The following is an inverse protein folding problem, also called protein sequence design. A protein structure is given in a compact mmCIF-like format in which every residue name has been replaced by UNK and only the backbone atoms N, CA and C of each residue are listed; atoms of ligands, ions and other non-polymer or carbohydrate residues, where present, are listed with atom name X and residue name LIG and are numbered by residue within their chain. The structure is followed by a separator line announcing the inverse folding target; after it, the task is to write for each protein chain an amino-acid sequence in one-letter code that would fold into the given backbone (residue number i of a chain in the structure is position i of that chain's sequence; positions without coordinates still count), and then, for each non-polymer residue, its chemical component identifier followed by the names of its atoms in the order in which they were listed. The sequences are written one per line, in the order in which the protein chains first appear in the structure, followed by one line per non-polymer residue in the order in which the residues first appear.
data_IF_293261272877
#
_entry.id   IF_293261272877
#
_cell.length_a   1.000
_cell.length_b   1.000
_cell.length_c   1.000
_cell.angle_alpha   90.00
_cell.angle_beta   90.00
_cell.angle_gamma   90.00
#
_symmetry.space_group_name_H-M   'P 1'
#
loop_
_entity.id
_entity.type
_entity.pdbx_description
1 polymer ?
#
# COMPACT_ATOMS: atom_id res chain seq x y z
N UNK A 1 20.00 12.18 -4.50
CA UNK A 1 21.07 13.52 -3.75
C UNK A 1 21.80 13.00 -2.69
N UNK A 2 21.06 12.68 -1.66
CA UNK A 2 21.52 11.96 -0.36
C UNK A 2 22.47 11.30 -0.19
N UNK A 3 22.36 9.90 -1.20
CA UNK A 3 23.35 9.18 -1.49
C UNK A 3 24.83 9.45 -2.20
N UNK A 4 24.73 11.00 -2.41
CA UNK A 4 26.21 11.30 -2.85
C UNK A 4 26.79 12.30 -1.96
N UNK A 5 26.13 12.38 -0.66
CA UNK A 5 26.86 13.24 0.65
C UNK A 5 27.52 11.98 1.10
N UNK A 6 28.18 12.28 2.08
CA UNK A 6 29.00 11.69 3.42
C UNK A 6 28.17 11.91 4.18
N UNK A 7 27.52 10.62 4.73
CA UNK A 7 26.86 10.39 6.13
C UNK A 7 27.25 10.56 7.55
N UNK A 8 28.27 10.89 7.06
CA UNK A 8 29.51 11.49 8.37
C UNK A 8 29.00 12.93 8.10
N UNK A 9 29.00 13.66 7.27
CA UNK A 9 28.89 15.17 7.15
C UNK A 9 27.60 15.51 7.48
N UNK A 10 25.89 14.99 6.81
CA UNK A 10 25.33 14.78 7.24
C UNK A 10 25.18 14.80 8.83
N UNK A 11 25.23 14.16 9.57
CA UNK A 11 25.13 13.68 10.89
C UNK A 11 25.89 14.81 11.70
N UNK A 12 27.35 15.04 11.37
CA UNK A 12 28.14 16.21 11.91
C UNK A 12 27.75 17.51 12.03
N UNK A 13 26.95 17.72 11.07
CA UNK A 13 26.60 19.15 10.78
C UNK A 13 25.03 19.20 10.90
N UNK A 14 24.07 18.38 11.57
CA UNK A 14 23.03 18.40 12.03
C UNK A 14 21.85 18.31 10.74
N UNK A 15 22.60 18.43 9.60
CA UNK A 15 21.51 18.87 8.46
C UNK A 15 20.07 17.59 8.06
N UNK A 16 20.25 16.78 8.71
CA UNK A 16 19.89 15.64 8.54
C UNK A 16 18.23 15.94 9.25
N UNK A 17 18.13 16.72 9.97
CA UNK A 17 16.31 17.15 10.85
C UNK A 17 16.16 18.19 9.81
N UNK A 18 17.16 18.71 9.09
CA UNK A 18 16.52 20.08 8.49
C UNK A 18 16.03 19.43 6.88
N UNK A 19 16.76 18.46 6.55
CA UNK A 19 16.35 17.83 5.63
C UNK A 19 15.23 16.88 5.55
N UNK A 20 15.40 16.31 6.27
CA UNK A 20 13.97 15.65 6.58
C UNK A 20 12.57 16.41 6.78
N UNK A 21 12.75 17.51 7.63
CA UNK A 21 11.40 18.43 7.96
C UNK A 21 11.12 19.27 6.70
N UNK A 22 12.20 19.56 5.89
CA UNK A 22 12.09 20.19 4.68
C UNK A 22 11.32 19.11 3.67
N UNK A 23 11.79 17.91 3.52
CA UNK A 23 11.11 16.81 2.81
C UNK A 23 9.64 16.80 3.07
N UNK A 24 9.38 16.65 4.63
CA UNK A 24 8.09 16.17 5.25
C UNK A 24 7.09 17.26 4.46
N UNK A 25 7.45 18.66 4.63
CA UNK A 25 6.56 19.63 3.69
C UNK A 25 5.94 19.33 2.99
N UNK A 26 7.41 18.65 1.80
CA UNK A 26 6.83 18.69 0.06
C UNK A 26 6.03 17.28 0.11
N UNK A 27 5.59 16.51 1.28
CA UNK A 27 4.45 15.67 1.50
C UNK A 27 2.92 16.17 1.66
N UNK A 28 2.90 17.24 1.62
CA UNK A 28 1.74 18.12 2.02
C UNK A 28 1.67 18.79 0.17
N UNK A 29 1.83 18.26 -0.82
CA UNK A 29 1.69 19.13 -1.41
C UNK A 29 1.09 17.98 -2.55
N UNK A 30 -0.31 18.41 -2.72
CA UNK A 30 -1.24 16.61 -2.77
C UNK A 30 -2.28 17.35 -3.80
N UNK A 31 -1.81 18.72 -4.22
CA UNK A 31 -2.51 19.48 -5.23
C UNK A 31 -2.92 19.61 -6.66
N UNK A 32 -2.02 19.42 -7.09
CA UNK A 32 -1.92 19.95 -8.50
C UNK A 32 -0.57 18.68 -9.81
N UNK A 33 -1.10 18.59 -10.54
CA UNK A 33 -0.06 17.39 -11.57
C UNK A 33 1.16 17.50 -11.40
N UNK A 34 1.61 19.22 -11.31
CA UNK A 34 2.79 19.82 -10.89
C UNK A 34 3.42 19.15 -9.36
N UNK A 35 2.76 18.81 -8.67
CA UNK A 35 3.51 18.35 -7.40
C UNK A 35 3.92 16.80 -7.23
N UNK A 36 3.61 16.23 -8.54
CA UNK A 36 3.64 14.59 -8.72
C UNK A 36 4.86 14.22 -8.55
N UNK A 37 6.15 15.11 -9.34
CA UNK A 37 7.54 14.79 -9.91
C UNK A 37 8.11 15.14 -8.13
N UNK A 38 7.82 16.64 -7.36
CA UNK A 38 8.25 15.97 -6.37
C UNK A 38 7.73 15.24 -5.00
N UNK A 39 6.61 14.96 -4.90
CA UNK A 39 6.37 13.60 -4.30
C UNK A 39 6.87 12.35 -4.53
N UNK A 40 7.51 11.92 -6.08
CA UNK A 40 8.14 10.87 -6.43
C UNK A 40 9.66 10.95 -6.04
N UNK A 41 10.17 12.45 -6.23
CA UNK A 41 11.42 12.46 -5.22
C UNK A 41 11.73 12.37 -3.79
N UNK A 42 10.41 12.81 -2.93
CA UNK A 42 10.53 13.40 -1.52
C UNK A 42 10.30 11.65 -1.07
N UNK A 43 9.42 11.14 -1.45
CA UNK A 43 9.41 9.70 -0.79
C UNK A 43 10.72 9.05 -0.59
N UNK A 44 11.37 8.36 -1.22
CA UNK A 44 12.28 7.75 -1.74
C UNK A 44 13.63 8.59 -0.48
N UNK A 45 13.74 9.97 -1.12
CA UNK A 45 14.73 10.60 -0.04
C UNK A 45 14.45 10.59 1.57
N UNK A 46 13.51 11.02 1.89
CA UNK A 46 12.78 10.78 3.23
C UNK A 46 13.12 9.15 3.84
N UNK A 47 13.13 8.52 2.73
CA UNK A 47 13.17 6.83 2.83
C UNK A 47 14.60 6.30 3.82
N UNK A 48 15.20 7.02 2.86
CA UNK A 48 16.84 6.49 2.35
C UNK A 48 17.41 7.57 3.82
N UNK A 49 17.16 8.44 3.82
CA UNK A 49 17.47 9.38 5.09
C UNK A 49 17.08 8.57 6.78
N UNK A 50 15.96 8.33 6.40
CA UNK A 50 15.61 7.32 7.89
C UNK A 50 16.44 6.15 8.04
N UNK A 51 17.04 5.50 6.86
CA UNK A 51 17.76 4.37 6.78
C UNK A 51 19.35 4.35 7.14
N UNK A 52 19.28 5.46 7.62
CA UNK A 52 20.55 6.47 7.38
C UNK A 52 20.81 6.25 9.16
N UNK A 53 19.41 6.49 9.92
CA UNK A 53 19.92 6.59 11.00
C UNK A 53 19.98 5.37 12.11
N UNK A 54 20.86 5.27 13.18
CA UNK A 54 21.39 4.25 13.86
C UNK A 54 20.77 3.64 14.96
N UNK A 55 19.88 4.53 15.29
CA UNK A 55 18.96 4.34 16.94
C UNK A 55 17.83 3.61 15.85
N UNK A 56 17.37 2.23 16.17
CA UNK A 56 16.36 1.09 15.79
C UNK A 56 14.91 2.27 15.69
N UNK A 57 14.85 2.60 17.04
CA UNK A 57 13.67 3.34 17.86
C UNK A 57 13.55 4.69 16.98
N UNK A 58 14.21 5.59 16.54
CA UNK A 58 14.41 7.07 16.04
C UNK A 58 14.13 6.30 14.47
N UNK A 59 14.43 5.34 14.06
CA UNK A 59 13.76 4.97 12.60
C UNK A 59 12.53 4.68 12.93
N UNK A 60 12.02 3.89 13.30
CA UNK A 60 10.94 3.01 13.88
C UNK A 60 9.50 4.89 13.72
N UNK A 61 9.67 5.43 14.94
CA UNK A 61 9.39 6.99 14.72
C UNK A 61 9.30 7.59 13.42
N UNK A 62 10.22 7.84 12.78
CA UNK A 62 10.52 8.27 11.95
C UNK A 62 9.20 7.65 10.35
N UNK A 63 9.57 6.80 10.52
CA UNK A 63 8.30 5.75 9.70
C UNK A 63 6.92 5.87 9.86
N UNK A 64 7.13 5.89 11.24
CA UNK A 64 5.80 5.72 11.29
C UNK A 64 5.27 7.00 10.89
N UNK A 65 5.83 8.57 11.29
CA UNK A 65 5.56 9.81 11.00
C UNK A 65 5.34 9.72 9.28
N UNK A 66 6.61 9.54 8.54
CA UNK A 66 6.12 8.89 6.90
C UNK A 66 4.79 8.60 6.54
N UNK A 67 4.50 7.54 7.26
CA UNK A 67 3.36 6.71 7.15
C UNK A 67 1.71 7.94 7.62
N UNK A 68 1.98 8.51 8.83
CA UNK A 68 0.74 9.03 9.61
C UNK A 68 0.60 10.19 8.33
N UNK A 69 2.11 10.96 8.24
CA UNK A 69 1.60 12.84 7.79
C UNK A 69 1.94 12.46 6.35
N UNK A 70 2.26 11.48 5.71
CA UNK A 70 2.72 11.47 4.26
C UNK A 70 1.45 10.60 4.11
N UNK A 71 1.29 9.10 4.23
CA UNK A 71 0.42 8.38 3.54
C UNK A 71 -1.09 8.54 3.82
N UNK A 72 -1.26 8.29 4.95
CA UNK A 72 -2.86 8.54 5.88
C UNK A 72 -3.41 9.74 5.23
N UNK A 73 -2.71 11.15 5.80
CA UNK A 73 -3.14 12.59 5.47
C UNK A 73 -2.79 12.27 3.56
N UNK A 74 -2.13 11.79 3.13
CA UNK A 74 -2.14 11.59 1.76
C UNK A 74 -3.59 11.02 0.90
N UNK A 75 -4.24 9.89 1.79
CA UNK A 75 -5.08 9.46 1.13
C UNK A 75 -6.49 10.31 1.62
N UNK A 76 -6.22 10.75 2.53
CA UNK A 76 -7.61 11.95 3.42
C UNK A 76 -7.87 13.07 2.37
N UNK A 77 -6.59 14.00 1.27
CA UNK A 77 -6.50 15.12 0.77
C UNK A 77 -6.86 14.33 -1.01
N UNK A 78 -5.92 13.40 -1.47
CA UNK A 78 -5.61 12.94 -2.59
C UNK A 78 -6.16 11.54 -2.81
N UNK A 79 -7.00 10.87 -2.28
CA UNK A 79 -7.32 9.43 -2.23
C UNK A 79 -7.98 9.15 -3.62
N UNK A 80 -8.37 9.97 -3.87
CA UNK A 80 -9.56 9.97 -5.03
C UNK A 80 -8.61 10.18 -6.69
N UNK A 81 -7.65 11.04 -6.34
CA UNK A 81 -6.46 11.80 -7.45
C UNK A 81 -5.77 10.86 -8.29
N UNK A 82 -6.41 9.84 -9.26
CA UNK A 82 -5.51 9.43 -10.06
C UNK A 82 -3.70 9.05 -9.85
N UNK A 83 -3.85 10.31 -10.27
CA UNK A 83 -2.30 11.10 -10.29
C UNK A 83 -1.78 10.71 -9.09
N UNK A 84 -1.86 10.39 -7.92
CA UNK A 84 -1.31 10.41 -7.09
C UNK A 84 -1.46 9.46 -5.91
N UNK A 85 -2.21 8.08 -6.61
CA UNK A 85 -2.66 6.87 -5.71
C UNK A 85 -1.28 6.23 -6.14
N UNK A 86 -0.58 6.03 -7.26
CA UNK A 86 0.43 5.05 -7.07
C UNK A 86 1.87 5.99 -6.33
N UNK A 87 1.74 6.69 -6.20
CA UNK A 87 2.88 7.47 -5.10
C UNK A 87 2.45 6.88 -3.87
N UNK A 88 1.60 7.33 -3.13
CA UNK A 88 1.13 6.78 -1.59
C UNK A 88 0.85 5.36 -1.74
N UNK A 89 0.69 4.84 -2.73
CA UNK A 89 0.52 3.12 -2.19
C UNK A 89 2.08 2.48 -2.55
N UNK A 90 2.68 2.96 -3.27
CA UNK A 90 3.96 2.10 -3.84
C UNK A 90 5.22 2.04 -2.14
N UNK A 91 4.82 3.20 -1.11
CA UNK A 91 5.80 3.00 -0.31
C UNK A 91 5.28 2.57 0.81
N UNK A 92 4.04 1.64 0.92
CA UNK A 92 3.33 1.35 2.14
C UNK A 92 4.01 -0.34 2.39
N UNK A 93 4.35 -0.97 1.56
CA UNK A 93 4.85 -2.68 1.67
C UNK A 93 6.55 -2.27 2.82
N UNK A 94 7.29 -1.58 2.22
CA UNK A 94 8.45 -1.00 2.97
C UNK A 94 7.90 -0.55 4.41
N UNK A 95 7.06 1.30 4.56
CA UNK A 95 6.84 1.21 6.03
C UNK A 95 6.03 0.40 6.49
N UNK A 96 5.38 -0.41 6.33
CA UNK A 96 5.07 -1.94 7.12
C UNK A 96 5.48 -2.65 7.40
N UNK A 97 6.54 -3.00 6.38
CA UNK A 97 7.57 -3.87 6.97
C UNK A 97 8.69 -3.44 7.76
N UNK A 98 8.81 -1.65 7.63
CA UNK A 98 9.30 -1.33 8.90
C UNK A 98 8.70 -1.08 10.45
N UNK A 99 7.43 -0.66 10.14
CA UNK A 99 6.68 0.01 11.48
C UNK A 99 6.39 -2.05 12.16
N UNK A 100 6.02 -2.83 11.58
CA UNK A 100 5.81 -3.93 12.42
C UNK A 100 4.48 -4.65 12.89
N UNK A 101 4.32 -4.09 14.35
CA UNK A 101 3.25 -4.24 15.16
C UNK A 101 2.43 -2.82 15.20
N UNK A 102 3.18 -1.85 15.08
CA UNK A 102 2.56 -0.37 15.23
C UNK A 102 2.26 -0.23 14.31
N UNK A 103 1.82 -0.74 12.71
CA UNK A 103 0.98 -0.65 11.88
C UNK A 103 -0.39 -1.27 11.83
N UNK A 104 -0.85 -1.76 13.05
CA UNK A 104 -1.84 -2.00 13.17
C UNK A 104 -2.96 -1.34 13.57
N UNK A 105 -2.53 -0.42 13.87
CA UNK A 105 -3.46 0.96 14.28
C UNK A 105 -4.17 1.53 13.51
N UNK A 106 -3.31 1.72 12.35
CA UNK A 106 -3.69 2.30 11.43
C UNK A 106 -4.83 1.49 10.01
N UNK A 107 -4.62 0.33 10.48
CA UNK A 107 -5.69 -0.72 9.30
C UNK A 107 -7.28 -0.37 9.10
N UNK A 108 -7.33 0.61 10.04
CA UNK A 108 -9.21 0.75 9.82
C UNK A 108 -9.07 2.65 8.88
N UNK A 109 -7.93 2.90 9.18
CA UNK A 109 -8.12 4.39 7.87
C UNK A 109 -7.61 3.25 6.47
N UNK A 110 -6.40 2.68 6.77
CA UNK A 110 -5.72 2.13 5.19
C UNK A 110 -6.33 1.18 4.79
N UNK A 111 -7.16 0.09 5.64
CA UNK A 111 -7.59 -0.97 4.69
C UNK A 111 -8.99 -0.54 3.48
N UNK A 112 -9.43 0.40 3.75
CA UNK A 112 -10.38 1.16 2.75
C UNK A 112 -10.21 1.72 1.78
N UNK A 113 -8.78 2.24 1.74
CA UNK A 113 -8.20 2.82 0.99
C UNK A 113 -7.73 1.96 -0.05
N UNK A 114 -6.74 1.17 0.48
CA UNK A 114 -6.49 -0.25 0.11
C UNK A 114 -7.27 -0.58 -1.09
N UNK A 115 -8.61 -1.36 -0.25
CA UNK A 115 -9.24 -1.88 -1.43
C UNK A 115 -10.32 -1.19 -2.07
N UNK A 116 -10.82 0.24 -2.06
CA UNK A 116 -11.30 1.29 -2.95
C UNK A 116 -10.30 1.45 -4.06
N UNK A 117 -8.74 1.74 -3.66
CA UNK A 117 -7.98 1.31 -5.08
C UNK A 117 -8.11 -0.09 -5.89
N UNK A 118 -7.90 -1.31 -5.45
CA UNK A 118 -7.68 -2.20 -5.69
C UNK A 118 -9.39 -2.65 -6.68
N UNK A 119 -10.08 -2.34 -6.19
CA UNK A 119 -10.93 -2.14 -6.97
C UNK A 119 -11.83 -1.12 -7.96
N UNK A 120 -10.66 -0.48 -8.46
CA UNK A 120 -10.79 0.73 -9.52
C UNK A 120 -10.83 -0.59 -10.52
N UNK A 121 -12.06 -0.37 -11.35
CA UNK A 121 -11.96 -0.59 -12.76
C UNK A 121 -12.06 0.41 -14.11
N UNK A 122 -11.43 0.85 -14.85
CA UNK A 122 -11.86 1.31 -15.95
C UNK A 122 -10.75 0.73 -17.19
N UNK A 123 -11.73 0.55 -18.59
CA UNK A 123 -10.85 -0.37 -19.64
C UNK A 123 -10.10 0.86 -20.33
N UNK A 124 -10.28 2.19 -19.77
CA UNK A 124 -9.69 3.70 -20.61
C UNK A 124 -8.34 4.11 -20.39
N UNK A 125 -7.91 3.78 -18.76
CA UNK A 125 -6.87 4.64 -18.41
C UNK A 125 -5.76 3.27 -17.66
N UNK A 126 -4.60 3.23 -18.58
CA UNK A 126 -3.89 2.29 -18.13
C UNK A 126 -2.99 2.45 -17.06
N UNK A 127 -3.06 3.90 -16.39
CA UNK A 127 -2.91 4.28 -14.94
C UNK A 127 -3.68 3.53 -13.46
N UNK A 128 -5.13 2.89 -13.81
CA UNK A 128 -5.75 2.12 -12.95
C UNK A 128 -5.28 0.44 -12.61
N UNK A 129 -4.19 -0.33 -13.89
CA UNK A 129 -3.39 -1.30 -13.51
C UNK A 129 -2.78 -1.13 -12.66
N UNK A 130 -1.90 0.17 -12.59
CA UNK A 130 -0.61 0.10 -12.45
C UNK A 130 -1.21 0.18 -10.42
N UNK A 131 -1.91 1.55 -10.14
CA UNK A 131 -2.93 1.72 -9.24
C UNK A 131 -3.38 0.23 -8.26
N UNK A 132 -3.89 -0.65 -9.30
CA UNK A 132 -4.74 -2.35 -8.95
C UNK A 132 -3.02 -2.58 -8.58
N UNK A 133 -2.18 -2.73 -9.13
CA UNK A 133 -0.68 -3.39 -8.57
C UNK A 133 -0.73 -3.13 -7.64
N UNK A 134 -0.49 -1.88 -7.25
CA UNK A 134 0.49 -1.45 -6.10
C UNK A 134 -0.34 -1.76 -4.81
N UNK A 135 -1.85 -1.64 -5.10
CA UNK A 135 -2.86 -1.39 -3.83
C UNK A 135 -2.79 -3.47 -3.37
N UNK A 136 -2.32 -4.34 -4.58
CA UNK A 136 -2.76 -5.47 -4.14
C UNK A 136 -1.18 -5.98 -3.62
N UNK A 137 -0.16 -5.20 -4.03
CA UNK A 137 1.17 -5.22 -3.17
C UNK A 137 1.34 -4.69 -1.62
N UNK A 138 0.81 -3.94 -1.57
CA UNK A 138 0.40 -3.09 -0.08
C UNK A 138 -0.29 -4.34 0.09
N UNK A 139 -1.55 -4.37 -0.24
CA UNK A 139 -2.61 -5.04 0.86
C UNK A 139 -1.44 -6.47 1.25
N UNK A 140 -1.14 -7.44 0.53
CA UNK A 140 0.11 -8.55 0.95
C UNK A 140 0.77 -8.04 1.71
N UNK A 141 1.39 -7.12 1.68
CA UNK A 141 2.58 -6.80 3.13
C UNK A 141 1.60 -6.57 4.63
N UNK A 142 0.70 -5.57 4.51
CA UNK A 142 -0.44 -5.32 5.39
C UNK A 142 -0.78 -6.72 6.08
N UNK A 143 -1.15 -7.46 5.45
CA UNK A 143 -2.01 -8.88 5.85
C UNK A 143 -0.92 -9.77 6.55
N UNK A 144 0.05 -9.63 5.83
CA UNK A 144 1.44 -10.39 6.49
C UNK A 144 1.83 -10.06 8.39
N UNK A 145 1.77 -8.47 7.67
CA UNK A 145 2.35 -7.73 9.08
C UNK A 145 1.39 -7.71 10.41
N UNK A 146 0.02 -7.45 9.53
CA UNK A 146 -1.16 -7.61 10.90
C UNK A 146 -1.83 -8.57 11.01
N UNK A 147 -1.58 -9.32 10.52
CA UNK A 147 -2.37 -10.63 10.12
C UNK A 147 -3.49 -11.23 11.47
N UNK A 148 -3.26 -10.68 12.36
CA UNK A 148 -4.36 -11.44 13.82
C UNK A 148 -5.42 -10.70 13.36
N UNK A 149 -5.18 -9.35 13.31
CA UNK A 149 -6.40 -8.36 13.19
C UNK A 149 -7.20 -8.37 11.70
N UNK A 150 -6.74 -8.61 10.82
CA UNK A 150 -6.93 -8.76 9.53
C UNK A 150 -8.56 -9.26 9.15
N UNK A 151 -9.06 -10.61 9.58
CA UNK A 151 -10.53 -11.24 9.69
C UNK A 151 -11.73 -10.17 10.08
N UNK A 152 -11.09 -9.21 11.00
CA UNK A 152 -11.97 -8.00 11.15
C UNK A 152 -12.32 -7.22 9.61
N UNK A 153 -11.93 -7.17 8.88
CA UNK A 153 -11.64 -6.64 7.51
C UNK A 153 -11.95 -7.42 6.24
N UNK A 154 -12.44 -8.69 6.36
CA UNK A 154 -12.47 -9.78 5.67
C UNK A 154 -14.13 -9.69 4.78
N UNK A 155 -14.64 -8.65 4.77
CA UNK A 155 -15.89 -8.12 3.42
C UNK A 155 -15.38 -7.66 2.76
N UNK A 156 -14.63 -6.15 3.22
CA UNK A 156 -13.70 -5.50 2.20
C UNK A 156 -12.85 -5.68 1.77
N UNK A 157 -12.33 -6.88 1.95
CA UNK A 157 -10.94 -7.68 1.39
C UNK A 157 -11.45 -8.51 0.39
N UNK A 158 -12.32 -9.55 0.71
CA UNK A 158 -12.93 -10.43 0.04
C UNK A 158 -13.83 -9.39 -1.07
N UNK A 159 -14.80 -8.47 -1.39
CA UNK A 159 -15.46 -7.75 -1.90
C UNK A 159 -14.55 -7.16 -3.01
N UNK A 160 -13.65 -6.25 -2.77
CA UNK A 160 -12.48 -5.22 -3.86
C UNK A 160 -11.89 -6.65 -4.54
N UNK A 161 -11.29 -7.73 -3.70
CA UNK A 161 -10.71 -8.88 -4.83
C UNK A 161 -11.66 -9.53 -5.70
N UNK A 162 -12.59 -9.64 -5.46
CA UNK A 162 -13.45 -11.12 -6.10
C UNK A 162 -14.10 -9.70 -7.33
N UNK A 163 -14.31 -8.40 -6.95
CA UNK A 163 -14.26 -7.34 -8.12
C UNK A 163 -13.25 -7.21 -9.41
N UNK A 164 -12.14 -6.96 -8.83
CA UNK A 164 -10.52 -6.85 -9.47
C UNK A 164 -10.64 -8.10 -9.94
N UNK A 165 -10.66 -9.28 -9.83
CA UNK A 165 -10.40 -10.65 -10.40
C UNK A 165 -11.35 -10.88 -11.51
N UNK A 166 -12.49 -10.51 -10.89
CA UNK A 166 -13.79 -10.46 -12.04
C UNK A 166 -13.06 -9.68 -13.27
N UNK A 167 -13.00 -8.38 -13.34
CA UNK A 167 -12.61 -7.82 -13.99
C UNK A 167 -11.08 -8.37 -15.21
N UNK A 168 -10.08 -8.31 -13.99
CA UNK A 168 -8.53 -9.01 -15.16
C UNK A 168 -9.23 -10.56 -15.60
N UNK A 169 -9.69 -11.62 -14.75
CA UNK A 169 -10.40 -12.56 -15.68
C UNK A 169 -10.78 -12.38 -16.90
N UNK A 170 -11.85 -12.03 -17.03
CA UNK A 170 -12.47 -11.50 -18.10
C UNK A 170 -11.42 -10.90 -19.31
N UNK A 171 -10.76 -10.29 -18.65
CA UNK A 171 -9.38 -9.09 -19.40
C UNK A 171 -8.34 -10.11 -20.16
N UNK A 172 -7.79 -11.07 -19.07
CA UNK A 172 -7.20 -12.37 -19.32
C UNK A 172 -5.59 -12.12 -19.25
N UNK A 173 -5.61 -10.97 -18.60
CA UNK A 173 -4.55 -10.58 -17.88
C UNK A 173 -4.13 -11.38 -16.54
N UNK A 174 -2.89 -12.38 -17.17
CA UNK A 174 -2.05 -13.31 -16.50
C UNK A 174 -1.76 -12.68 -14.86
N UNK A 175 -0.93 -11.90 -15.80
CA UNK A 175 -0.14 -11.52 -14.37
C UNK A 175 -0.81 -10.83 -13.37
N UNK A 176 -2.05 -10.07 -13.45
CA UNK A 176 -3.15 -9.30 -12.72
C UNK A 176 -3.54 -10.89 -11.64
N UNK A 177 -4.23 -11.43 -12.57
CA UNK A 177 -4.67 -12.97 -11.83
C UNK A 177 -3.83 -13.81 -10.90
N UNK A 178 -2.36 -14.06 -11.06
CA UNK A 178 -1.26 -14.16 -10.43
C UNK A 178 -0.99 -13.43 -8.90
N UNK A 179 -1.21 -12.24 -8.97
CA UNK A 179 -0.65 -11.44 -8.16
C UNK A 179 -2.01 -11.13 -7.40
N UNK A 180 -3.56 -11.40 -7.58
CA UNK A 180 -4.56 -11.41 -7.10
C UNK A 180 -4.77 -12.77 -6.10
N UNK A 181 -4.30 -13.87 -7.14
CA UNK A 181 -4.28 -14.79 -6.59
C UNK A 181 -2.90 -15.20 -4.93
N UNK A 182 -2.13 -14.23 -5.26
CA UNK A 182 -1.13 -14.15 -3.90
C UNK A 182 -2.16 -12.95 -3.25
N UNK A 183 -2.40 -12.54 -3.04
CA UNK A 183 -3.55 -11.66 -2.08
C UNK A 183 -4.06 -12.94 -1.60
N UNK A 184 -5.11 -13.39 -2.14
CA UNK A 184 -6.23 -14.49 -1.69
C UNK A 184 -5.02 -15.33 -0.69
N UNK A 185 -4.20 -15.78 -0.90
CA UNK A 185 -2.94 -16.93 -0.41
C UNK A 185 -3.25 -16.55 1.13
N UNK A 186 -2.57 -14.87 1.02
CA UNK A 186 -1.69 -14.44 2.54
C UNK A 186 -3.24 -14.16 3.17
N UNK A 187 -4.19 -13.37 2.57
CA UNK A 187 -5.38 -13.56 3.11
C UNK A 187 -6.52 -14.71 3.68
N UNK A 188 -6.31 -15.89 3.03
CA UNK A 188 -6.56 -17.14 3.48
C UNK A 188 -6.21 -17.09 4.90
N UNK A 189 -4.94 -17.73 4.64
CA UNK A 189 -3.76 -17.51 5.94
C UNK A 189 -4.07 -16.73 6.52
N UNK A 190 -4.21 -15.07 6.95
CA UNK A 190 -4.66 -14.93 7.98
C UNK A 190 -6.02 -14.87 9.06
N UNK A 191 -6.85 -15.00 8.15
CA UNK A 191 -8.34 -15.62 8.47
C UNK A 191 -8.93 -16.87 8.74
N UNK A 192 -8.03 -17.63 9.04
CA UNK A 192 -7.60 -19.11 9.64
C UNK A 192 -8.86 -20.00 9.42
N UNK A 193 -9.72 -19.28 7.98
CA UNK A 193 -11.09 -20.29 7.62
C UNK A 193 -11.92 -19.12 7.84
N UNK A 194 -11.94 -18.07 8.85
CA UNK A 194 -13.43 -16.83 8.53
C UNK A 194 -13.58 -16.89 7.39
N UNK A 195 -13.08 -16.54 6.57
CA UNK A 195 -13.61 -16.24 4.82
C UNK A 195 -14.62 -17.44 4.15
N UNK A 196 -13.68 -18.63 5.00
CA UNK A 196 -14.82 -19.58 3.98
C UNK A 196 -16.22 -19.20 3.90
N UNK A 197 -17.05 -19.13 4.52
CA UNK A 197 -18.58 -18.61 3.90
C UNK A 197 -18.38 -17.33 2.68
N UNK A 198 -17.63 -16.54 2.29
CA UNK A 198 -17.67 -15.53 1.32
C UNK A 198 -17.14 -16.22 0.48
N UNK A 199 -15.96 -17.01 0.73
CA UNK A 199 -15.32 -18.00 -0.95
C UNK A 199 -16.56 -18.69 -1.35
N UNK A 200 -17.35 -19.66 -0.83
CA UNK A 200 -18.10 -20.98 -0.51
C UNK A 200 -19.20 -19.78 -1.80
N UNK A 201 -20.11 -18.63 -1.08
CA UNK A 201 -20.91 -17.76 -1.97
C UNK A 201 -20.25 -17.13 -2.98
N UNK A 202 -19.12 -16.90 -3.31
CA UNK A 202 -18.58 -16.69 -4.71
C UNK A 202 -18.57 -17.54 -5.31
N UNK A 203 -17.92 -18.76 -5.30
CA UNK A 203 -18.28 -20.05 -6.17
C UNK A 203 -19.52 -20.64 -6.72
N UNK A 204 -20.42 -20.46 -5.55
CA UNK A 204 -22.08 -20.90 -6.14
C UNK A 204 -22.38 -19.81 -7.13
N UNK A 205 -22.46 -18.69 -6.63
CA UNK A 205 -22.10 -16.93 -7.47
C UNK A 205 -22.06 -17.72 -9.08
N UNK A 206 -20.59 -17.90 -8.91
CA UNK A 206 -20.15 -17.94 -10.36
C UNK A 206 -18.80 -19.30 -10.70
N UNK A 207 -19.27 -20.08 -10.75
CA UNK A 207 -17.64 -21.43 -10.78
C UNK A 207 -16.97 -20.89 -11.23
N UNK A 208 -17.09 -20.77 -12.87
CA UNK A 208 -16.36 -20.51 -13.73
C UNK A 208 -15.30 -19.23 -13.63
N UNK A 209 -15.68 -18.54 -13.09
CA UNK A 209 -14.94 -17.37 -12.33
C UNK A 209 -14.24 -17.45 -11.13
N UNK A 210 -15.16 -17.95 -10.38
CA UNK A 210 -14.67 -18.16 -9.07
C UNK A 210 -13.67 -19.06 -8.40
N UNK A 211 -13.50 -20.48 -9.14
CA UNK A 211 -12.95 -21.79 -8.99
C UNK A 211 -11.52 -21.21 -9.12
N UNK A 212 -11.19 -20.81 -10.09
CA UNK A 212 -9.52 -20.44 -10.55
C UNK A 212 -8.88 -19.67 -9.88
N UNK A 213 -9.54 -18.43 -8.75
CA UNK A 213 -9.19 -17.97 -8.38
C UNK A 213 -8.81 -18.54 -6.72
N UNK A 214 -9.40 -19.41 -6.12
CA UNK A 214 -9.13 -20.17 -5.16
C UNK A 214 -8.10 -21.40 -4.92
N UNK A 215 -7.71 -21.96 -6.83
CA UNK A 215 -7.30 -22.89 -6.57
C UNK A 215 -5.96 -22.56 -6.46
N UNK A 216 -5.07 -23.50 -5.98
CA UNK A 216 -3.65 -23.77 -5.04
C UNK A 216 -2.67 -23.92 -6.40
#
# INVERSE_FOLDING_TARGET
MVQKLDPQCISKFGLDNVFLESLFKCLSYLSEERDVPLLKAAYPCILDLIATKRQAQVRANLYERVFKDGIITGFSYAGQKIQFLPILLTHIPQLYHAMGSIGVQYLKALIPELCTALSMTSSNNPKIKDINQFAAVSLIAVIKTCWPRIPHYRGSIMQSLAKTWTHYYNAKDQDMCQLLKQVYRVFESACQGQEATDREALIQFNPTVFEPLFCK
#
